data_IF_432565493068
#
_entry.id   IF_432565493068
#
_cell.length_a   1.000
_cell.length_b   1.000
_cell.length_c   1.000
_cell.angle_alpha   90.00
_cell.angle_beta   90.00
_cell.angle_gamma   90.00
#
_symmetry.space_group_name_H-M   'P 1'
#
loop_
_entity.id
_entity.type
_entity.pdbx_description
1 polymer ?
#
# COMPACT_ATOMS: atom_id res chain seq x y z
N UNK A 1 20.13 8.53 4.01
CA UNK A 1 20.24 8.10 2.96
C UNK A 1 20.63 9.46 1.94
N UNK A 2 21.43 9.78 0.81
CA UNK A 2 21.77 10.88 0.74
C UNK A 2 20.39 12.19 -0.08
N UNK A 3 19.49 10.98 -0.45
CA UNK A 3 17.78 11.47 -1.07
C UNK A 3 17.20 11.54 0.01
N UNK A 4 16.91 11.09 1.34
CA UNK A 4 15.94 11.03 1.77
C UNK A 4 15.58 12.37 2.39
N UNK A 5 14.31 13.04 2.41
CA UNK A 5 13.61 14.36 2.55
C UNK A 5 12.99 13.73 4.20
N UNK A 6 12.45 12.78 4.71
CA UNK A 6 11.81 12.47 5.26
C UNK A 6 11.89 10.63 5.94
N UNK A 7 11.90 10.53 6.68
CA UNK A 7 13.04 8.83 7.41
C UNK A 7 12.39 8.87 8.78
N UNK A 8 11.19 8.00 9.20
CA UNK A 8 11.33 7.34 10.45
C UNK A 8 11.02 8.51 11.45
N UNK A 9 10.22 9.61 10.72
CA UNK A 9 9.64 10.83 11.63
C UNK A 9 8.35 11.18 11.63
N UNK A 10 7.39 10.74 10.18
CA UNK A 10 6.39 10.72 9.75
C UNK A 10 5.66 9.62 9.55
N UNK A 11 4.20 9.47 8.91
CA UNK A 11 3.39 8.56 8.59
C UNK A 11 4.17 7.87 7.05
N UNK A 12 4.31 8.41 6.75
CA UNK A 12 5.11 7.97 5.44
C UNK A 12 6.95 8.53 5.04
N UNK A 13 7.28 8.05 3.88
CA UNK A 13 8.83 8.35 4.05
C UNK A 13 8.58 9.35 2.76
N UNK A 14 9.66 10.23 2.68
CA UNK A 14 9.84 11.15 1.63
C UNK A 14 11.07 11.23 0.83
N UNK A 15 11.03 11.40 -0.28
CA UNK A 15 12.88 11.27 -1.23
C UNK A 15 12.48 12.19 -2.01
N UNK A 16 13.62 12.70 -2.12
CA UNK A 16 13.93 13.76 -3.09
C UNK A 16 13.47 13.25 -4.47
N UNK A 17 12.41 14.24 -4.41
CA UNK A 17 12.14 14.54 -6.20
C UNK A 17 12.93 15.43 -7.30
N UNK A 18 11.70 16.04 -7.87
CA UNK A 18 12.61 16.88 -8.95
C UNK A 18 11.35 17.98 -9.42
N UNK A 19 11.99 18.97 -10.23
CA UNK A 19 10.50 19.90 -11.20
C UNK A 19 9.95 18.95 -11.83
N UNK A 20 8.59 19.64 -11.34
CA UNK A 20 7.18 19.45 -12.57
C UNK A 20 6.48 20.58 -12.74
N UNK A 21 5.52 20.33 -14.07
CA UNK A 21 4.93 21.50 -13.82
C UNK A 21 3.41 20.67 -13.89
N UNK A 22 2.47 21.45 -13.15
CA UNK A 22 1.18 21.33 -13.28
C UNK A 22 0.15 22.22 -13.58
N UNK A 23 -0.98 21.69 -14.08
CA UNK A 23 -2.17 22.52 -14.14
C UNK A 23 -3.03 22.82 -12.91
N UNK A 24 -3.19 23.68 -12.47
CA UNK A 24 -3.71 23.78 -11.39
C UNK A 24 -4.41 25.94 -11.73
N UNK A 25 -6.01 25.25 -11.03
CA UNK A 25 -6.55 26.52 -10.90
C UNK A 25 -5.39 27.74 -10.24
N UNK A 26 -5.56 28.87 -10.74
CA UNK A 26 -4.55 29.96 -10.23
C UNK A 26 -6.17 31.05 -9.85
N UNK A 27 -5.90 31.12 -8.32
CA UNK A 27 -6.68 32.20 -7.45
C UNK A 27 -7.79 31.59 -7.30
N UNK A 28 -8.50 32.00 -6.25
CA UNK A 28 -9.53 31.81 -5.60
C UNK A 28 -10.92 32.84 -5.29
N UNK A 29 -10.97 33.94 -6.10
CA UNK A 29 -11.72 34.92 -6.46
C UNK A 29 -11.80 34.90 -7.90
N UNK A 30 -13.26 34.87 -8.09
CA UNK A 30 -14.51 35.73 -9.06
C UNK A 30 -14.48 35.28 -10.38
N UNK A 31 -13.37 34.33 -11.40
CA UNK A 31 -13.11 33.51 -12.41
C UNK A 31 -11.80 33.05 -11.76
N UNK A 32 -11.47 31.21 -11.56
CA UNK A 32 -10.72 30.95 -11.49
C UNK A 32 -10.16 30.41 -12.98
N UNK A 33 -8.90 31.13 -13.24
CA UNK A 33 -8.31 30.16 -14.66
C UNK A 33 -7.10 29.14 -13.89
N UNK A 34 -7.25 27.71 -15.01
CA UNK A 34 -6.40 27.02 -14.54
C UNK A 34 -5.41 28.02 -15.60
N UNK A 35 -4.05 27.49 -14.73
CA UNK A 35 -2.19 27.72 -15.28
C UNK A 35 -1.21 26.94 -15.28
N UNK A 36 -0.26 27.11 -15.72
CA UNK A 36 0.87 26.23 -15.09
C UNK A 36 1.33 26.43 -13.66
N UNK A 37 1.73 25.88 -13.03
CA UNK A 37 2.88 26.37 -11.63
C UNK A 37 3.64 25.24 -12.59
N UNK A 38 4.98 25.72 -12.16
CA UNK A 38 6.27 24.87 -11.51
C UNK A 38 6.72 24.77 -10.08
N UNK A 39 6.52 23.71 -9.68
CA UNK A 39 7.15 23.17 -8.13
C UNK A 39 7.64 22.12 -8.17
N UNK A 40 8.45 21.80 -7.08
CA UNK A 40 9.61 20.40 -6.94
C UNK A 40 8.56 19.76 -5.96
N UNK A 41 8.03 18.38 -7.12
CA UNK A 41 7.49 17.69 -6.44
C UNK A 41 8.27 16.47 -5.84
N UNK A 42 8.70 16.03 -3.95
CA UNK A 42 8.78 14.98 -3.48
C UNK A 42 8.17 13.86 -3.71
N UNK A 43 8.69 12.60 -3.60
CA UNK A 43 8.19 11.18 -3.75
C UNK A 43 7.96 10.45 -2.54
N UNK A 44 6.89 10.53 -2.19
CA UNK A 44 6.09 9.57 -1.01
C UNK A 44 5.80 8.70 -1.01
N UNK A 45 6.41 7.86 -0.38
CA UNK A 45 6.32 6.29 -0.06
C UNK A 45 5.75 5.59 1.16
N UNK A 46 4.95 4.88 1.31
CA UNK A 46 4.54 3.98 2.17
C UNK A 46 4.57 2.52 1.84
N UNK A 47 4.48 1.77 2.96
CA UNK A 47 4.19 0.31 3.10
C UNK A 47 4.02 -0.19 4.08
N UNK A 48 2.99 -0.54 4.36
CA UNK A 48 1.94 -1.52 5.55
C UNK A 48 1.88 -2.91 5.61
N UNK A 49 2.03 -3.64 5.97
CA UNK A 49 1.59 -5.25 6.77
C UNK A 49 0.38 -5.25 7.39
N UNK A 50 -0.66 -5.57 6.86
CA UNK A 50 -2.21 -5.78 7.70
C UNK A 50 -2.29 -7.74 7.33
N UNK A 51 -1.98 -8.44 8.50
CA UNK A 51 -1.50 -9.84 8.36
C UNK A 51 -2.84 -10.71 9.17
N UNK A 52 -2.76 -10.10 10.43
CA UNK A 52 -3.89 -11.21 11.13
C UNK A 52 -5.25 -10.47 10.51
N UNK A 53 -6.04 -9.58 10.17
CA UNK A 53 -6.87 -9.17 9.82
C UNK A 53 -7.46 -10.01 8.28
N UNK A 54 -6.51 -10.05 7.41
CA UNK A 54 -6.27 -10.59 6.16
C UNK A 54 -6.51 -12.10 6.33
N UNK A 55 -6.25 -12.93 7.89
CA UNK A 55 -6.23 -14.24 7.77
C UNK A 55 -7.53 -14.41 8.28
N UNK A 56 -8.20 -13.47 8.89
CA UNK A 56 -9.65 -13.64 9.54
C UNK A 56 -10.85 -13.69 8.74
N UNK A 57 -10.89 -12.27 7.68
CA UNK A 57 -11.55 -12.02 7.29
C UNK A 57 -10.81 -11.74 5.54
N UNK A 58 -10.19 -12.34 4.78
CA UNK A 58 -9.29 -11.85 3.95
C UNK A 58 -9.82 -10.78 2.71
N UNK A 59 -11.22 -10.39 2.11
CA UNK A 59 -11.28 -9.23 1.31
C UNK A 59 -11.42 -8.10 2.43
N UNK A 60 -11.99 -7.98 3.59
CA UNK A 60 -12.29 -7.01 4.03
C UNK A 60 -10.82 -6.80 4.86
N UNK A 61 -9.97 -7.50 5.40
CA UNK A 61 -8.69 -7.60 6.32
C UNK A 61 -7.69 -6.69 5.00
N UNK A 62 -7.60 -7.12 3.65
CA UNK A 62 -6.72 -6.58 2.62
C UNK A 62 -7.47 -4.99 2.15
N UNK A 63 -8.59 -4.75 2.20
CA UNK A 63 -9.26 -3.91 2.18
C UNK A 63 -8.72 -2.35 2.92
N UNK A 64 -8.75 -2.87 4.45
CA UNK A 64 -8.63 -2.10 5.47
C UNK A 64 -7.39 -2.01 5.41
N UNK A 65 -6.48 -2.77 4.96
CA UNK A 65 -4.77 -3.01 4.51
C UNK A 65 -4.69 -1.69 3.93
N UNK A 66 -4.82 -1.81 2.70
CA UNK A 66 -5.08 -0.75 1.93
C UNK A 66 -5.42 0.78 2.08
N UNK A 67 -6.71 0.50 2.71
CA UNK A 67 -6.90 1.89 3.42
C UNK A 67 -6.17 2.51 4.58
N UNK A 68 -5.38 2.11 5.15
CA UNK A 68 -4.50 2.78 6.06
C UNK A 68 -3.20 2.79 5.90
N UNK A 69 -2.73 1.93 4.68
CA UNK A 69 -1.69 2.83 3.60
C UNK A 69 -1.84 4.35 3.52
N UNK A 70 -3.10 4.57 2.72
CA UNK A 70 -3.80 5.33 1.71
C UNK A 70 -3.57 6.47 2.93
N UNK A 71 -4.57 6.00 3.83
CA UNK A 71 -4.65 7.43 5.46
C UNK A 71 -2.86 7.14 5.71
N UNK A 72 -1.78 6.78 5.55
CA UNK A 72 -0.86 7.37 6.30
C UNK A 72 0.13 8.25 4.57
N UNK A 73 -0.31 7.93 3.74
CA UNK A 73 0.09 8.50 2.71
C UNK A 73 -0.65 10.13 2.60
N UNK A 74 -1.84 10.22 2.97
CA UNK A 74 -2.67 11.39 3.30
C UNK A 74 -2.15 12.20 4.22
N UNK A 75 -1.78 11.93 5.56
CA UNK A 75 -1.70 12.42 6.11
C UNK A 75 0.07 13.46 6.42
N UNK A 76 0.78 12.27 5.73
CA UNK A 76 1.98 13.06 5.26
C UNK A 76 2.53 14.63 5.46
N UNK A 77 2.91 15.56 6.11
CA UNK A 77 2.99 16.62 5.68
C UNK A 77 1.49 17.63 5.30
N UNK A 78 1.82 18.47 4.51
CA UNK A 78 0.67 19.27 3.72
C UNK A 78 0.25 19.09 2.04
N UNK A 79 -0.86 18.63 2.19
CA UNK A 79 -1.52 18.25 0.49
C UNK A 79 -0.53 17.53 -0.29
N UNK A 80 0.21 16.22 0.48
CA UNK A 80 0.14 15.11 0.02
C UNK A 80 -0.62 14.53 -0.78
N UNK A 81 -0.68 13.27 -1.96
CA UNK A 81 -1.32 12.91 -2.84
C UNK A 81 -0.93 11.73 -3.17
N UNK A 82 -1.82 10.56 -2.70
CA UNK A 82 -1.80 9.09 -3.13
C UNK A 82 -1.54 8.84 -4.57
N UNK A 83 -0.68 8.26 -5.57
CA UNK A 83 -0.94 8.10 -6.86
C UNK A 83 -0.99 6.93 -7.19
N UNK A 84 -0.41 6.13 -6.73
CA UNK A 84 -0.38 4.72 -7.34
C UNK A 84 -0.33 3.57 -5.90
N UNK A 85 -0.89 2.47 -5.96
CA UNK A 85 -0.85 1.27 -4.52
C UNK A 85 -0.11 -0.02 -5.30
N UNK A 86 0.20 -0.74 -4.22
CA UNK A 86 0.38 -1.92 -4.66
C UNK A 86 0.23 -2.91 -3.58
N UNK A 87 -0.17 -4.03 -3.76
CA UNK A 87 -0.46 -5.24 -3.14
C UNK A 87 -0.08 -6.42 -3.11
N UNK A 88 0.70 -6.92 -2.05
CA UNK A 88 1.46 -8.36 -1.93
C UNK A 88 1.01 -9.41 -1.14
N UNK A 89 1.13 -10.72 -0.97
CA UNK A 89 0.58 -11.63 -0.45
C UNK A 89 1.88 -12.88 -0.60
N UNK A 90 1.64 -13.22 0.55
CA UNK A 90 2.73 -14.56 0.91
C UNK A 90 1.61 -15.39 1.99
N UNK A 91 1.19 -16.57 1.30
CA UNK A 91 0.96 -17.65 2.31
C UNK A 91 1.87 -18.84 2.50
N UNK A 92 1.08 -19.77 2.94
CA UNK A 92 1.63 -21.26 2.83
C UNK A 92 1.09 -21.96 1.84
N UNK A 93 1.49 -23.14 1.29
CA UNK A 93 0.79 -23.81 -0.07
C UNK A 93 -0.50 -23.93 -0.27
N UNK A 94 -0.92 -23.86 -1.69
CA UNK A 94 -2.74 -23.36 -1.95
C UNK A 94 -2.60 -24.60 -1.87
N UNK A 95 -2.13 -25.75 -2.12
CA UNK A 95 -3.11 -27.19 -2.28
C UNK A 95 -1.88 -27.83 -1.21
N UNK A 96 -2.08 -28.98 -0.49
CA UNK A 96 -1.33 -30.29 -0.26
C UNK A 96 -0.39 -29.57 0.82
N UNK A 97 -1.03 -29.02 1.38
CA UNK A 97 -0.30 -28.41 2.82
C UNK A 97 -0.06 -29.09 3.68
N UNK A 98 0.45 -29.85 4.45
CA UNK A 98 0.96 -30.71 5.57
C UNK A 98 0.51 -29.90 6.81
N UNK A 99 0.52 -28.79 6.85
CA UNK A 99 0.67 -27.31 8.32
C UNK A 99 -0.73 -27.84 8.64
N UNK A 100 -1.79 -28.05 9.92
CA UNK A 100 -2.94 -27.54 10.33
C UNK A 100 -3.37 -25.84 10.57
N UNK A 101 -4.60 -25.45 10.11
CA UNK A 101 -4.25 -24.17 10.34
C UNK A 101 -5.31 -24.34 11.63
N UNK A 102 -5.25 -22.86 12.11
CA UNK A 102 -6.62 -22.51 13.34
C UNK A 102 -7.62 -22.28 12.56
N UNK A 103 -8.94 -22.70 13.26
CA UNK A 103 -10.32 -22.78 12.88
C UNK A 103 -10.68 -21.60 12.14
N UNK A 104 -10.28 -20.57 12.75
CA UNK A 104 -10.77 -19.11 12.76
C UNK A 104 -10.38 -18.47 11.74
N UNK A 105 -9.04 -19.00 11.06
CA UNK A 105 -8.24 -18.64 9.63
C UNK A 105 -8.95 -19.19 8.78
N UNK A 106 -8.42 -18.32 7.74
CA UNK A 106 -8.95 -18.68 5.86
C UNK A 106 -7.88 -19.33 5.82
N UNK A 107 -8.60 -20.62 4.62
CA UNK A 107 -7.40 -21.09 3.85
C UNK A 107 -6.44 -20.10 3.27
N UNK A 108 -4.97 -20.79 2.43
CA UNK A 108 -4.28 -19.74 1.51
C UNK A 108 -4.55 -19.67 0.40
N UNK A 109 -5.69 -20.62 0.19
CA UNK A 109 -6.05 -20.16 -1.63
C UNK A 109 -6.88 -19.12 -0.92
N UNK A 110 -8.09 -19.54 0.29
CA UNK A 110 -8.67 -18.54 0.41
C UNK A 110 -8.69 -16.87 0.40
N UNK A 111 -7.45 -16.84 1.21
CA UNK A 111 -6.43 -15.51 1.26
C UNK A 111 -6.24 -15.07 -0.28
N UNK A 112 -5.39 -15.70 -1.21
CA UNK A 112 -5.55 -15.37 -2.03
C UNK A 112 -6.18 -15.33 -3.47
N UNK A 113 -7.43 -15.56 -3.10
CA UNK A 113 -8.36 -15.09 -3.79
C UNK A 113 -9.26 -14.22 -3.58
N UNK A 114 -9.37 -14.07 -2.28
CA UNK A 114 -10.42 -13.10 -1.89
C UNK A 114 -9.32 -11.77 -1.38
N UNK A 115 -8.10 -11.58 -0.96
CA UNK A 115 -7.83 -10.63 -0.67
C UNK A 115 -6.86 -9.74 -1.46
N UNK A 116 -6.52 -10.01 -2.75
CA UNK A 116 -6.58 -9.14 -3.88
C UNK A 116 -7.31 -8.45 -4.39
N UNK A 117 -8.77 -9.27 -4.26
CA UNK A 117 -9.73 -8.25 -4.71
C UNK A 117 -10.23 -7.19 -3.58
N UNK A 118 -9.94 -7.06 -2.45
CA UNK A 118 -10.28 -6.12 -1.29
C UNK A 118 -9.03 -5.34 -1.45
N UNK A 119 -8.18 -5.60 -1.57
CA UNK A 119 -7.11 -4.48 -1.49
C UNK A 119 -7.73 -3.64 -2.65
N UNK A 120 -7.58 -4.29 -4.10
CA UNK A 120 -7.94 -3.12 -5.17
C UNK A 120 -9.24 -2.84 -5.18
N UNK A 121 -10.58 -3.20 -4.76
CA UNK A 121 -11.71 -2.46 -4.22
C UNK A 121 -11.27 -1.14 -3.41
N UNK A 122 -10.83 -1.57 -2.40
CA UNK A 122 -10.00 -0.37 -1.61
C UNK A 122 -9.62 0.78 -2.81
N UNK A 123 -8.68 0.94 -2.96
CA UNK A 123 -7.79 1.54 -4.47
C UNK A 123 -8.59 1.65 -5.40
N UNK A 124 -9.87 1.29 -6.11
CA UNK A 124 -10.27 1.61 -7.14
C UNK A 124 -11.81 2.54 -6.34
N UNK A 125 -12.04 2.64 -5.28
CA UNK A 125 -13.28 3.74 -4.37
C UNK A 125 -12.46 4.85 -4.28
N UNK A 126 -11.18 4.39 -3.73
CA UNK A 126 -10.56 5.78 -3.67
C UNK A 126 -10.22 6.69 -5.00
N UNK A 127 -9.84 5.75 -5.95
CA UNK A 127 -9.19 6.33 -6.88
C UNK A 127 -8.01 6.74 -7.86
N UNK A 128 -7.18 5.73 -7.31
CA UNK A 128 -6.05 5.50 -7.51
C UNK A 128 -5.50 3.97 -7.89
N UNK A 129 -4.65 3.52 -8.80
CA UNK A 129 -4.30 2.51 -9.87
C UNK A 129 -3.89 1.67 -8.51
N UNK A 130 -3.90 0.19 -8.52
CA UNK A 130 -3.67 -0.47 -8.10
C UNK A 130 -2.31 -1.42 -9.16
N UNK A 131 -1.36 -1.10 -9.15
CA UNK A 131 -0.40 -0.77 -10.25
C UNK A 131 0.46 -2.27 -10.09
N UNK A 132 0.88 -2.76 -9.32
CA UNK A 132 1.90 -3.77 -9.12
C UNK A 132 1.71 -4.57 -8.05
N UNK A 133 1.97 -5.60 -7.40
CA UNK A 133 2.52 -6.67 -6.36
C UNK A 133 2.80 -7.86 -6.41
N UNK A 134 2.57 -8.81 -5.83
CA UNK A 134 2.83 -10.31 -5.80
C UNK A 134 2.27 -11.21 -5.16
N UNK A 135 2.23 -12.29 -5.44
CA UNK A 135 1.75 -13.56 -5.03
C UNK A 135 2.86 -14.68 -4.76
N UNK A 136 3.14 -15.04 -3.52
CA UNK A 136 4.27 -15.81 -3.06
C UNK A 136 3.13 -16.65 -2.56
N UNK A 137 3.79 -18.66 -2.60
CA UNK A 137 3.62 -19.22 -1.86
C UNK A 137 4.62 -19.60 -0.73
N UNK A 138 5.25 -20.16 0.31
CA UNK A 138 6.01 -20.55 1.02
C UNK A 138 6.06 -21.82 1.97
N UNK A 139 6.22 -23.21 2.28
CA UNK A 139 6.38 -23.72 2.88
C UNK A 139 7.86 -24.55 2.52
N UNK A 140 8.64 -24.66 3.71
CA UNK A 140 9.96 -25.38 3.66
C UNK A 140 10.20 -26.28 5.00
N UNK A 141 10.54 -27.21 4.94
CA UNK A 141 11.57 -27.57 5.85
C UNK A 141 12.63 -27.62 6.59
N UNK A 142 12.83 -26.90 7.54
CA UNK A 142 14.22 -26.38 7.98
C UNK A 142 14.33 -27.18 9.58
N UNK A 143 15.79 -27.88 9.34
CA UNK A 143 15.78 -28.88 10.23
C UNK A 143 14.94 -29.84 10.65
N UNK A 144 13.87 -30.49 10.21
CA UNK A 144 12.70 -31.43 10.77
C UNK A 144 11.45 -30.72 10.99
N UNK A 145 11.46 -29.29 10.72
CA UNK A 145 10.42 -28.67 11.76
C UNK A 145 9.59 -27.54 10.48
N UNK A 146 8.42 -28.07 9.51
CA UNK A 146 7.93 -27.73 8.25
C UNK A 146 7.58 -25.77 8.69
N UNK A 147 7.82 -24.79 8.31
CA UNK A 147 7.69 -23.72 8.10
C UNK A 147 6.79 -22.67 6.96
N UNK A 148 5.82 -22.34 7.28
CA UNK A 148 5.16 -21.59 6.39
C UNK A 148 4.19 -20.32 7.17
N UNK A 149 3.00 -19.92 6.27
CA UNK A 149 3.06 -18.77 6.45
C UNK A 149 1.20 -19.22 6.92
N UNK A 150 0.47 -19.71 7.78
CA UNK A 150 -0.84 -19.81 7.87
C UNK A 150 -0.85 -18.54 8.55
N UNK A 151 -0.63 -17.46 9.27
CA UNK A 151 -0.87 -16.09 9.36
C UNK A 151 0.15 -15.54 8.19
N UNK A 152 -1.04 -14.94 7.12
CA UNK A 152 -0.01 -14.53 5.75
C UNK A 152 0.84 -13.36 6.00
N UNK A 153 1.03 -13.25 5.05
CA UNK A 153 2.16 -11.49 4.59
C UNK A 153 1.11 -10.97 3.68
N UNK A 154 0.68 -9.89 4.29
CA UNK A 154 -0.27 -8.87 3.46
C UNK A 154 0.39 -7.54 3.18
N UNK A 155 0.68 -7.57 2.26
CA UNK A 155 1.21 -6.03 2.29
C UNK A 155 0.85 -4.88 1.39
N UNK A 156 0.03 -4.18 1.69
CA UNK A 156 -0.19 -2.57 1.20
C UNK A 156 1.06 -1.91 1.23
N UNK A 157 1.20 -1.56 0.35
CA UNK A 157 2.03 -0.25 -0.22
C UNK A 157 1.49 1.21 -1.17
N UNK A 158 2.26 1.94 -1.40
CA UNK A 158 2.35 2.76 -2.08
C UNK A 158 2.68 4.18 -2.97
N UNK A 159 2.63 4.29 -3.38
CA UNK A 159 3.76 5.72 -4.06
C UNK A 159 2.75 7.06 -4.31
N UNK A 160 3.25 8.28 -4.01
CA UNK A 160 2.63 9.68 -3.96
C UNK A 160 3.73 10.52 -4.34
N UNK A 161 3.18 11.86 -4.17
CA UNK A 161 3.98 13.35 -4.27
C UNK A 161 3.30 13.90 -3.28
N UNK A 162 4.23 14.88 -3.44
CA UNK A 162 4.06 15.74 -1.95
C UNK A 162 5.02 17.29 -2.66
N UNK A 163 4.58 18.70 -2.45
CA UNK A 163 5.13 19.54 -2.78
C UNK A 163 6.29 19.68 -1.54
N UNK A 164 7.44 20.26 -2.09
CA UNK A 164 8.36 20.62 -1.28
C UNK A 164 8.82 21.44 -0.31
N UNK A 165 7.47 22.56 -0.55
CA UNK A 165 7.08 23.56 0.92
C UNK A 165 6.25 22.94 1.61
N UNK A 166 5.76 21.40 1.47
CA UNK A 166 4.31 20.83 2.29
C UNK A 166 4.81 20.01 3.34
N UNK A 167 6.14 19.46 2.57
CA UNK A 167 6.32 18.19 3.41
C UNK A 167 7.29 18.51 5.22
#
# INVERSE_FOLDING_TARGET
>A
PQYSVVAYSDNAAVMQGGPVRRWLPEGYTNAPRYGVREETAHVLMKVETHNHPTAISPFPGASTGAGGEIRDEGATGRGSKPKAGMSGFTVSKLWDSTLGRPSHMASPLQIMTEGPLGGAAFNNEFGRPNLTGYFREYEQDVAGVTRGYHKPIMIAGGLGVIDSEQT
#
